data_IF_891674835056
#
_entry.id   IF_891674835056
#
_cell.length_a   1.000
_cell.length_b   1.000
_cell.length_c   1.000
_cell.angle_alpha   90.00
_cell.angle_beta   90.00
_cell.angle_gamma   90.00
#
_symmetry.space_group_name_H-M   'P 1'
#
loop_
_entity.id
_entity.type
_entity.pdbx_description
1 polymer ?
#
# COMPACT_ATOMS: atom_id res chain seq x y z
N UNK A 1 -29.32 -11.72 -31.17
CA UNK A 1 -29.10 -10.19 -30.79
C UNK A 1 -29.99 -9.55 -30.00
N UNK A 2 -29.51 -9.33 -28.48
CA UNK A 2 -30.94 -8.20 -27.70
C UNK A 2 -29.97 -7.81 -27.03
N UNK A 3 -30.50 -6.79 -27.63
CA UNK A 3 -29.71 -5.19 -26.83
C UNK A 3 -30.46 -4.82 -25.67
N UNK A 4 -29.60 -4.80 -24.11
CA UNK A 4 -29.87 -4.25 -22.86
C UNK A 4 -29.44 -3.03 -22.83
N UNK A 5 -30.86 -2.36 -23.44
CA UNK A 5 -30.80 -0.66 -22.30
C UNK A 5 -30.58 -0.20 -21.03
N UNK A 6 -29.94 0.47 -20.78
CA UNK A 6 -29.43 0.73 -19.07
C UNK A 6 -30.37 1.23 -18.35
N UNK A 7 -30.65 0.38 -17.65
CA UNK A 7 -31.35 0.73 -16.37
C UNK A 7 -30.54 0.77 -15.05
N UNK A 8 -30.57 2.12 -14.23
CA UNK A 8 -29.78 2.55 -13.31
C UNK A 8 -30.57 1.61 -11.91
N UNK A 9 -30.55 0.19 -11.55
CA UNK A 9 -31.10 -0.56 -11.11
C UNK A 9 -30.55 0.00 -8.78
N UNK A 10 -31.40 0.27 -8.53
CA UNK A 10 -31.11 0.97 -7.46
C UNK A 10 -30.34 -0.31 -5.97
N UNK A 11 -31.19 -1.11 -6.36
CA UNK A 11 -30.58 -2.15 -5.43
C UNK A 11 -28.61 -2.47 -5.81
N UNK A 12 -28.21 -2.03 -6.85
CA UNK A 12 -26.84 -2.57 -6.91
C UNK A 12 -25.94 -1.41 -6.01
N UNK A 13 -26.68 -0.08 -6.00
CA UNK A 13 -26.32 1.18 -5.72
C UNK A 13 -25.60 0.79 -3.99
N UNK A 14 -26.25 -0.42 -2.93
CA UNK A 14 -26.21 -0.50 -1.87
C UNK A 14 -24.50 -1.52 -1.46
N UNK A 15 -23.95 -1.52 -2.67
CA UNK A 15 -23.16 -2.90 -2.66
C UNK A 15 -21.77 -1.66 -3.63
N UNK A 16 -21.67 -0.73 -4.24
CA UNK A 16 -20.77 -0.23 -5.00
C UNK A 16 -20.12 0.67 -3.64
N UNK A 17 -20.36 0.44 -2.33
CA UNK A 17 -19.86 1.56 -1.17
C UNK A 17 -18.29 1.08 -0.56
N UNK A 18 -17.38 0.32 -1.68
CA UNK A 18 -15.46 0.69 -1.05
C UNK A 18 -15.32 -0.61 -2.25
N UNK A 19 -15.04 0.37 -3.28
CA UNK A 19 -14.14 0.13 -4.31
C UNK A 19 -12.68 0.67 -4.37
N UNK A 20 -12.38 0.92 -2.77
CA UNK A 20 -11.19 1.13 -2.59
C UNK A 20 -10.73 0.55 -1.51
N UNK A 21 -9.70 0.00 -1.28
CA UNK A 21 -8.70 -0.85 -0.10
C UNK A 21 -7.78 0.33 0.46
N UNK A 22 -7.96 0.54 1.47
CA UNK A 22 -6.89 0.88 1.92
C UNK A 22 -6.27 0.41 3.33
N UNK A 23 -4.84 0.08 3.15
CA UNK A 23 -3.43 -0.74 3.64
C UNK A 23 -2.96 0.45 4.33
N UNK A 24 -2.37 0.42 5.58
CA UNK A 24 -1.29 0.87 6.41
C UNK A 24 -0.15 -0.22 7.28
N UNK A 25 0.88 -0.23 6.46
CA UNK A 25 1.89 -1.18 7.60
C UNK A 25 2.82 0.10 7.88
N UNK A 26 3.83 -0.05 9.00
CA UNK A 26 4.90 0.42 9.35
C UNK A 26 5.96 -0.10 8.17
N UNK A 27 6.93 1.36 8.44
CA UNK A 27 7.93 1.81 7.59
C UNK A 27 9.23 2.11 8.57
N UNK A 28 10.12 1.64 8.80
CA UNK A 28 11.36 2.11 9.63
C UNK A 28 12.19 2.74 8.13
N UNK A 29 12.61 3.97 9.17
CA UNK A 29 13.35 4.89 7.92
C UNK A 29 14.79 5.52 8.50
N UNK A 30 15.90 5.14 7.80
CA UNK A 30 16.63 5.87 8.51
C UNK A 30 17.28 7.02 7.87
N UNK A 31 18.24 8.03 7.86
CA UNK A 31 19.08 8.97 7.42
C UNK A 31 21.13 8.18 6.68
N UNK A 32 21.32 8.03 5.88
CA UNK A 32 22.29 7.35 5.66
C UNK A 32 23.67 8.47 6.17
N UNK A 33 24.75 8.00 6.04
CA UNK A 33 25.95 8.76 5.83
C UNK A 33 26.36 10.10 5.10
N UNK A 34 25.33 9.96 3.58
CA UNK A 34 25.42 10.53 2.75
C UNK A 34 24.32 11.78 2.06
N UNK A 35 23.73 11.61 3.39
CA UNK A 35 22.60 12.18 3.93
C UNK A 35 21.23 12.18 3.00
N UNK A 36 20.87 10.73 2.11
CA UNK A 36 20.07 10.11 2.10
C UNK A 36 19.13 9.57 2.53
N UNK A 37 18.36 9.44 2.16
CA UNK A 37 17.43 8.00 3.48
C UNK A 37 17.27 6.52 2.39
N UNK A 38 16.70 5.98 3.84
CA UNK A 38 16.65 4.12 3.15
C UNK A 38 15.05 3.86 4.10
N UNK A 39 14.59 3.34 3.83
CA UNK A 39 13.27 2.50 4.43
C UNK A 39 13.23 1.80 4.22
N UNK A 40 12.20 0.50 5.34
CA UNK A 40 11.95 -1.10 5.09
C UNK A 40 10.43 -1.39 5.93
N UNK A 41 9.86 -2.35 5.22
CA UNK A 41 8.87 -2.37 5.93
C UNK A 41 9.14 -3.83 6.89
N UNK A 42 8.85 -3.87 8.41
CA UNK A 42 9.19 -4.69 8.95
C UNK A 42 8.34 -5.71 8.10
N UNK A 43 6.92 -6.07 7.70
CA UNK A 43 6.08 -7.14 7.73
C UNK A 43 5.77 -7.36 6.38
N UNK A 44 6.53 -6.80 5.23
CA UNK A 44 6.37 -6.91 4.07
C UNK A 44 7.72 -6.80 3.38
N UNK A 45 8.08 -8.36 3.00
CA UNK A 45 9.41 -9.20 2.76
C UNK A 45 9.86 -8.35 1.64
N UNK A 46 10.74 -8.09 1.73
CA UNK A 46 11.95 -7.66 0.79
C UNK A 46 11.49 -6.41 0.36
N UNK A 47 10.46 -5.61 0.82
CA UNK A 47 9.56 -4.20 0.39
C UNK A 47 10.96 -2.79 1.50
N UNK A 48 11.62 -2.47 0.24
CA UNK A 48 12.49 -1.32 0.42
C UNK A 48 11.92 0.19 -0.52
N UNK A 49 12.67 1.02 0.27
CA UNK A 49 12.52 2.17 0.07
C UNK A 49 13.75 2.78 -0.01
N UNK A 50 13.86 4.15 -1.05
CA UNK A 50 15.30 5.17 -0.94
C UNK A 50 14.72 6.43 -1.53
N UNK A 51 15.48 7.66 -1.17
CA UNK A 51 15.63 8.67 -1.90
C UNK A 51 16.62 10.07 -1.54
N UNK A 52 16.72 10.68 -2.13
CA UNK A 52 17.82 11.66 -1.59
C UNK A 52 17.46 12.13 -0.64
N UNK A 53 16.11 12.50 -0.66
CA UNK A 53 15.15 13.53 0.70
C UNK A 53 14.37 12.31 0.97
N UNK A 54 13.74 12.96 2.39
CA UNK A 54 13.08 12.04 2.94
C UNK A 54 11.52 12.24 2.26
N UNK A 55 10.80 13.34 1.74
CA UNK A 55 10.12 12.96 0.84
C UNK A 55 10.30 11.80 0.42
N UNK A 56 10.89 11.83 -0.69
CA UNK A 56 10.87 11.30 -1.92
C UNK A 56 11.08 9.81 -1.32
N UNK A 57 11.92 9.22 -0.43
CA UNK A 57 11.83 8.21 0.65
C UNK A 57 10.41 7.48 0.72
N UNK A 58 9.53 8.57 1.35
CA UNK A 58 8.28 8.11 1.36
C UNK A 58 7.10 8.18 0.11
N UNK A 59 7.47 8.90 -0.53
CA UNK A 59 6.56 8.61 -1.90
C UNK A 59 7.19 7.14 -2.50
N UNK A 60 8.43 7.27 -2.93
CA UNK A 60 8.74 5.14 -3.06
C UNK A 60 8.42 4.28 -2.07
N UNK A 61 8.29 4.26 -1.14
CA UNK A 61 7.81 3.49 0.01
C UNK A 61 6.16 3.20 -0.27
N UNK A 62 5.51 4.44 -0.72
CA UNK A 62 4.24 4.53 -0.88
C UNK A 62 4.08 3.48 -2.48
N UNK A 63 4.85 3.80 -3.41
CA UNK A 63 5.06 2.78 -4.53
C UNK A 63 5.20 1.40 -4.25
N UNK A 64 6.50 1.20 -3.25
CA UNK A 64 7.03 0.02 -3.24
C UNK A 64 5.80 -0.97 -2.23
N UNK A 65 5.65 -0.34 -1.28
CA UNK A 65 3.77 -1.11 -0.48
C UNK A 65 3.08 -1.55 -1.51
N UNK A 66 2.36 -0.22 -2.33
CA UNK A 66 1.73 -0.50 -3.16
C UNK A 66 2.17 -1.79 -4.38
N UNK A 67 2.73 -1.91 -5.20
CA UNK A 67 3.45 -2.94 -6.20
C UNK A 67 3.42 -4.22 -5.73
N UNK A 68 3.62 -4.60 -3.90
CA UNK A 68 3.74 -5.65 -3.07
C UNK A 68 2.50 -5.61 -2.78
N UNK A 69 1.66 -5.17 -2.16
CA UNK A 69 0.25 -5.15 -1.75
C UNK A 69 -0.35 -5.68 -2.92
N UNK A 70 -0.42 -4.74 -4.08
CA UNK A 70 -1.44 -5.30 -5.32
C UNK A 70 -0.65 -6.95 -6.07
N UNK A 71 0.71 -7.34 -5.95
CA UNK A 71 1.06 -8.94 -6.25
C UNK A 71 0.45 -9.70 -5.66
N UNK A 72 1.04 -9.18 -4.16
CA UNK A 72 -0.33 -10.62 -3.59
C UNK A 72 -1.39 -10.46 -3.60
N UNK A 73 -1.99 -9.81 -3.62
CA UNK A 73 -3.55 -9.77 -4.07
C UNK A 73 -4.07 -10.44 -5.31
N UNK A 74 -2.94 -10.01 -6.25
CA UNK A 74 -2.99 -10.38 -7.69
C UNK A 74 -2.91 -12.44 -7.53
N UNK A 75 -1.82 -12.66 -6.89
CA UNK A 75 -1.41 -14.31 -6.48
C UNK A 75 -2.58 -14.81 -5.93
N UNK A 76 -3.25 -14.14 -5.22
CA UNK A 76 -4.46 -14.84 -3.93
C UNK A 76 -3.64 -15.00 -2.76
N UNK A 77 -2.43 -14.44 -2.60
CA UNK A 77 -1.88 -14.65 -1.37
C UNK A 77 -2.51 -14.23 -0.21
N UNK A 78 -1.83 -14.34 0.60
CA UNK A 78 -2.39 -13.55 2.46
C UNK A 78 -1.62 -12.58 2.92
N UNK A 79 -2.04 -11.43 3.15
CA UNK A 79 -1.15 -10.10 3.52
C UNK A 79 -1.34 -10.52 4.59
N UNK A 80 0.72 -10.07 5.13
CA UNK A 80 0.88 -10.30 6.23
C UNK A 80 0.29 -9.61 7.54
N UNK A 81 0.54 -9.84 9.26
CA UNK A 81 -0.43 -9.12 9.92
C UNK A 81 0.51 -8.00 10.32
N UNK A 82 -0.09 -7.03 10.19
CA UNK A 82 0.82 -5.45 10.66
C UNK A 82 1.13 -5.49 12.13
N UNK A 83 2.12 -5.42 12.31
CA UNK A 83 3.00 -5.12 13.11
C UNK A 83 2.53 -3.86 14.01
N UNK A 84 2.70 -3.33 15.42
CA UNK A 84 2.42 -2.38 16.14
C UNK A 84 3.77 -1.78 16.19
N UNK A 85 3.28 -0.68 16.56
CA UNK A 85 4.93 0.61 16.38
C UNK A 85 5.46 0.08 17.47
N UNK A 86 4.72 0.02 19.00
CA UNK A 86 5.78 -0.35 20.24
C UNK A 86 6.44 -1.83 20.30
N UNK A 87 6.20 -2.80 19.08
CA UNK A 87 6.61 -4.15 18.83
C UNK A 87 8.47 -3.93 18.11
N UNK A 88 8.22 -3.07 17.25
CA UNK A 88 9.68 -2.50 16.72
C UNK A 88 10.72 -2.09 17.31
N UNK A 89 11.52 -2.56 17.34
CA UNK A 89 13.12 -2.14 18.07
C UNK A 89 13.91 -1.35 17.19
N UNK A 90 13.99 -0.53 17.19
CA UNK A 90 14.64 0.83 16.52
C UNK A 90 15.97 1.02 16.81
N UNK A 91 16.91 0.70 15.82
CA UNK A 91 18.58 1.51 15.77
C UNK A 91 18.35 2.80 16.15
N UNK A 92 19.59 3.70 16.75
CA UNK A 92 19.74 4.73 17.24
C UNK A 92 19.35 5.57 15.74
N UNK A 93 19.00 6.56 15.57
CA UNK A 93 18.17 7.31 14.26
C UNK A 93 17.39 6.70 13.37
N UNK A 94 17.07 5.74 13.50
CA UNK A 94 15.60 5.24 13.18
C UNK A 94 14.62 5.98 13.77
N UNK A 95 12.99 5.54 12.58
CA UNK A 95 11.80 6.22 13.03
C UNK A 95 11.00 5.69 11.88
N UNK A 96 10.09 5.30 13.11
CA UNK A 96 8.75 4.84 12.18
C UNK A 96 7.76 5.96 11.58
N UNK A 97 7.42 5.36 10.18
CA UNK A 97 6.37 6.31 9.28
C UNK A 97 5.26 4.93 9.23
N UNK A 98 4.28 5.52 9.58
CA UNK A 98 3.10 4.20 8.62
C UNK A 98 2.71 4.85 7.17
N UNK A 99 2.83 3.74 6.43
CA UNK A 99 2.66 4.27 4.81
C UNK A 99 1.35 3.95 4.33
N UNK A 100 -0.14 4.81 4.03
CA UNK A 100 -1.25 4.33 3.59
C UNK A 100 -1.15 4.17 2.85
N UNK A 101 -1.38 3.09 1.96
CA UNK A 101 -2.05 2.95 0.78
C UNK A 101 -3.00 2.47 0.25
N UNK A 102 -3.24 3.02 -1.00
CA UNK A 102 -5.01 2.85 -1.16
C UNK A 102 -5.18 1.76 -2.54
N UNK A 103 -5.73 0.37 -2.99
CA UNK A 103 -6.08 0.31 -4.34
C UNK A 103 -7.03 0.03 -4.85
N UNK A 104 -7.46 0.06 -5.63
CA UNK A 104 -8.75 -0.08 -6.46
C UNK A 104 -8.79 -1.62 -6.91
N UNK A 105 -10.20 -2.84 -6.37
CA UNK A 105 -9.80 -3.80 -6.50
C UNK A 105 -11.02 -3.99 -7.99
N UNK A 106 -11.39 -2.98 -8.27
CA UNK A 106 -12.28 -3.20 -9.87
C UNK A 106 -11.62 -3.00 -10.87
N UNK A 107 -11.30 -3.84 -11.59
CA UNK A 107 -11.22 -3.02 -13.13
C UNK A 107 -12.52 -2.86 -13.91
N UNK A 108 -12.68 -1.75 -14.10
CA UNK A 108 -13.90 -1.27 -14.64
C UNK A 108 -14.33 -1.92 -16.01
N UNK A 109 -15.53 -2.55 -15.38
CA UNK A 109 -15.79 -3.02 -16.87
C UNK A 109 -16.38 -1.87 -17.58
N UNK A 110 -14.97 -2.07 -18.89
CA UNK A 110 -14.93 -1.17 -20.05
C UNK A 110 -15.55 -1.95 -21.10
N UNK A 111 -17.05 -2.27 -20.72
CA UNK A 111 -17.96 -2.54 -21.73
C UNK A 111 -18.25 -1.30 -22.42
#
# INVERSE_FOLDING_TARGET
MMNVVGGKNPKYHKYVRRLFMRFVYPAVFHKTETDTYKGYFPDLEDCHAQGDTLDEALDNAIEAARDWITLELEEGGVLPSISEDDDLTLKEGEFIRNIAVTIRLMDGWDE
#
